data_IF_719312678185
#
_entry.id   IF_719312678185
#
_cell.length_a   1.000
_cell.length_b   1.000
_cell.length_c   1.000
_cell.angle_alpha   90.00
_cell.angle_beta   90.00
_cell.angle_gamma   90.00
#
_symmetry.space_group_name_H-M   'P 1'
#
loop_
_entity.id
_entity.type
_entity.pdbx_description
1 polymer ?
#
# COMPACT_ATOMS: atom_id res chain seq x y z
N UNK A 1 4.62 -34.97 -1.25
CA UNK A 1 2.93 -34.20 -0.56
C UNK A 1 2.89 -32.47 -1.01
N UNK A 2 2.48 -31.86 -1.43
CA UNK A 2 2.41 -30.26 -1.66
C UNK A 2 2.23 -30.10 -0.16
N UNK A 3 2.76 -28.91 0.47
CA UNK A 3 2.46 -27.95 1.71
C UNK A 3 0.76 -27.38 1.33
N UNK A 4 0.12 -26.63 2.45
CA UNK A 4 -0.78 -25.78 2.09
C UNK A 4 -0.03 -24.14 1.82
N UNK A 5 1.21 -24.36 2.62
CA UNK A 5 1.79 -22.98 1.87
C UNK A 5 2.64 -23.55 0.42
N UNK A 6 2.75 -24.27 -0.35
CA UNK A 6 3.14 -24.61 -1.33
C UNK A 6 2.03 -24.06 -2.43
N UNK A 7 0.38 -24.77 -1.54
CA UNK A 7 -0.75 -23.92 -2.98
C UNK A 7 -1.02 -23.01 -2.61
N UNK A 8 -0.70 -22.24 -1.74
CA UNK A 8 -1.05 -20.75 -1.48
C UNK A 8 0.66 -19.79 -2.12
N UNK A 9 0.87 -20.63 -2.39
CA UNK A 9 2.04 -19.75 -3.27
C UNK A 9 1.73 -19.53 -4.71
N UNK A 10 1.27 -20.76 -5.20
CA UNK A 10 1.38 -21.21 -6.70
C UNK A 10 0.09 -20.58 -7.06
N UNK A 11 -1.11 -20.09 -5.80
CA UNK A 11 -2.47 -19.49 -6.16
C UNK A 11 -1.74 -17.94 -6.48
N UNK A 12 -1.05 -17.49 -6.00
CA UNK A 12 -0.45 -16.22 -5.72
C UNK A 12 0.69 -16.24 -7.09
N UNK A 13 1.18 -17.15 -7.17
CA UNK A 13 2.09 -16.86 -9.04
C UNK A 13 0.85 -16.92 -10.08
N UNK A 14 -0.29 -17.63 -9.72
CA UNK A 14 -1.26 -18.11 -10.86
C UNK A 14 -2.27 -16.54 -10.67
N UNK A 15 -2.11 -15.75 -9.68
CA UNK A 15 -2.93 -14.25 -9.63
C UNK A 15 -1.92 -13.37 -10.38
N UNK A 16 -1.05 -13.76 -10.06
CA UNK A 16 0.63 -12.75 -10.46
C UNK A 16 0.68 -12.54 -12.00
N UNK A 17 0.54 -14.20 -12.88
CA UNK A 17 0.68 -14.43 -14.19
C UNK A 17 -0.74 -13.68 -14.91
N UNK A 18 -2.10 -13.95 -14.36
CA UNK A 18 -2.96 -13.07 -14.42
C UNK A 18 -2.87 -11.95 -15.06
N UNK A 19 -2.68 -10.82 -13.93
CA UNK A 19 -2.63 -9.64 -13.54
C UNK A 19 -1.92 -8.79 -14.64
N UNK A 20 -0.07 -9.45 -15.01
CA UNK A 20 0.68 -9.19 -15.91
C UNK A 20 0.18 -9.59 -17.06
N UNK A 21 -0.82 -10.27 -17.47
CA UNK A 21 -1.42 -10.60 -19.07
C UNK A 21 -2.19 -9.37 -18.66
N UNK A 22 -3.43 -8.94 -17.78
CA UNK A 22 -4.14 -8.27 -17.86
C UNK A 22 -2.95 -6.41 -18.51
N UNK A 23 -2.25 -6.17 -17.60
CA UNK A 23 -1.17 -5.22 -17.86
C UNK A 23 -0.81 -5.11 -19.10
N UNK A 24 0.03 -6.57 -19.89
CA UNK A 24 0.73 -6.77 -20.96
C UNK A 24 -0.66 -6.59 -22.28
N UNK A 25 -1.65 -6.92 -22.21
CA UNK A 25 -2.83 -6.13 -23.19
C UNK A 25 -3.27 -4.81 -22.93
N UNK A 26 -3.07 -4.33 -21.78
CA UNK A 26 -2.98 -2.79 -21.53
C UNK A 26 -2.09 -2.03 -20.62
N UNK A 27 -1.18 -1.99 -20.47
CA UNK A 27 0.04 -1.26 -20.25
C UNK A 27 -0.67 0.29 -19.37
N UNK A 28 -0.91 0.69 -20.19
CA UNK A 28 -1.57 1.98 -19.44
C UNK A 28 -2.95 1.44 -18.09
N UNK A 29 -2.95 0.33 -17.72
CA UNK A 29 -3.86 -0.07 -16.70
C UNK A 29 -3.28 0.25 -15.65
N UNK A 30 -3.35 0.66 -14.49
CA UNK A 30 -2.51 0.38 -13.14
C UNK A 30 -2.85 -0.85 -12.51
N UNK A 31 -1.24 -1.48 -12.41
CA UNK A 31 -1.36 -2.20 -11.27
C UNK A 31 -2.25 -2.61 -10.42
N UNK A 32 -2.25 -2.01 -9.83
CA UNK A 32 -3.40 -1.90 -8.41
C UNK A 32 -4.89 -0.91 -8.75
N UNK A 33 -5.61 -1.09 -8.85
CA UNK A 33 -6.70 0.33 -9.12
C UNK A 33 -7.37 0.46 -7.58
N UNK A 34 -6.95 1.26 -7.59
CA UNK A 34 -7.38 2.95 -6.00
C UNK A 34 -8.43 2.60 -6.33
N UNK A 35 -9.49 2.45 -5.31
CA UNK A 35 -11.32 2.88 -4.91
C UNK A 35 -10.74 3.02 -3.47
N UNK A 36 -9.64 3.48 -2.78
CA UNK A 36 -9.67 4.31 -2.34
C UNK A 36 -8.22 4.05 -1.49
N UNK A 37 -7.16 4.85 -0.58
CA UNK A 37 -5.99 4.32 -0.20
C UNK A 37 -6.28 3.57 1.04
N UNK A 38 -5.04 2.68 1.36
CA UNK A 38 -4.81 2.27 2.59
C UNK A 38 -4.75 0.41 1.97
N UNK A 39 -3.91 -0.04 3.22
CA UNK A 39 -3.30 -1.35 2.96
C UNK A 39 -4.69 -1.91 3.35
N UNK A 40 -4.74 -3.29 3.28
CA UNK A 40 -5.49 -5.01 3.18
C UNK A 40 -5.01 -4.60 4.98
N UNK A 41 -6.39 -4.86 5.49
CA UNK A 41 -5.88 -5.45 7.11
C UNK A 41 -7.33 -5.61 7.63
N UNK A 42 -7.16 -6.67 8.91
CA UNK A 42 -8.04 -7.55 9.16
C UNK A 42 -9.10 -6.94 10.22
N UNK A 43 -10.55 -7.56 10.26
CA UNK A 43 -11.35 -6.62 10.98
C UNK A 43 -11.11 -5.36 12.20
N UNK A 44 -9.72 -5.89 12.85
CA UNK A 44 -9.38 -5.29 13.89
C UNK A 44 -8.61 -4.14 13.58
N UNK A 45 -8.51 -3.95 12.45
CA UNK A 45 -7.55 -2.49 11.99
C UNK A 45 -6.24 -3.01 12.03
N UNK A 46 -5.61 -4.28 11.69
CA UNK A 46 -4.21 -4.62 11.77
C UNK A 46 -3.48 -5.17 10.30
N UNK A 47 -3.07 -3.81 9.78
CA UNK A 47 -2.53 -3.82 8.45
C UNK A 47 -1.53 -4.91 8.32
N UNK A 48 -2.09 -6.23 7.07
CA UNK A 48 -1.35 -7.08 6.26
C UNK A 48 -0.11 -6.33 5.40
N UNK A 49 1.41 -7.49 5.76
CA UNK A 49 2.70 -6.62 5.21
C UNK A 49 2.69 -7.66 4.07
N UNK A 50 4.07 -6.86 3.28
CA UNK A 50 4.71 -7.66 2.45
C UNK A 50 3.93 -8.55 1.58
N UNK A 51 4.23 -10.16 1.17
CA UNK A 51 3.86 -10.92 0.29
C UNK A 51 1.92 -10.83 0.16
N UNK A 52 1.59 -10.93 1.78
CA UNK A 52 0.09 -11.16 1.91
C UNK A 52 -0.71 -9.55 1.06
N UNK A 53 -0.23 -8.73 2.26
CA UNK A 53 -0.78 -7.10 1.36
C UNK A 53 -1.14 -7.40 -0.22
N UNK A 54 0.37 -7.47 -1.06
CA UNK A 54 0.08 -7.44 -2.22
C UNK A 54 -1.01 -8.72 -2.69
N UNK A 55 -1.05 -9.84 -1.97
CA UNK A 55 -1.84 -10.95 -2.57
C UNK A 55 -3.45 -10.37 -2.91
N UNK A 56 -3.70 -9.88 -1.14
CA UNK A 56 -4.77 -9.40 -0.45
C UNK A 56 -5.49 -8.43 -1.92
N UNK A 57 -4.75 -7.66 -1.96
CA UNK A 57 -5.07 -6.21 -3.06
C UNK A 57 -5.20 -6.94 -4.25
N UNK A 58 -4.15 -8.11 -5.21
CA UNK A 58 -4.92 -8.32 -6.40
C UNK A 58 -6.46 -9.37 -6.23
N UNK A 59 -6.25 -10.06 -4.92
CA UNK A 59 -7.54 -10.97 -4.35
C UNK A 59 -8.70 -9.49 -4.62
N UNK A 60 -8.60 -8.57 -3.95
CA UNK A 60 -9.13 -7.61 -4.03
C UNK A 60 -9.91 -7.12 -5.49
N UNK A 61 -9.05 -6.78 -5.81
CA UNK A 61 -9.43 -6.75 -7.30
C UNK A 61 -10.15 -7.43 -8.41
N UNK A 62 -9.32 -8.52 -8.38
CA UNK A 62 -10.39 -9.54 -9.06
C UNK A 62 -11.19 -9.84 -8.89
N UNK A 63 -11.46 -9.83 -7.33
CA UNK A 63 -13.49 -10.14 -7.26
C UNK A 63 -13.82 -8.86 -6.92
N UNK A 64 -13.50 -7.69 -7.57
CA UNK A 64 -14.46 -6.06 -7.13
C UNK A 64 -14.64 -5.97 -5.70
N UNK A 65 -13.90 -6.21 -4.48
CA UNK A 65 -14.40 -5.87 -3.53
C UNK A 65 -13.95 -4.46 -3.11
N UNK A 66 -14.80 -3.41 -2.75
CA UNK A 66 -14.98 -1.99 -2.67
C UNK A 66 -13.39 -1.92 -1.02
N UNK A 67 -14.11 -2.79 -0.17
CA UNK A 67 -13.18 -3.08 0.85
C UNK A 67 -12.06 -3.68 1.43
N UNK A 68 -10.93 -3.72 1.88
CA UNK A 68 -9.91 -4.54 1.40
C UNK A 68 -9.82 -5.00 3.06
N UNK A 69 -10.67 -5.27 3.21
CA UNK A 69 -11.04 -5.87 4.91
C UNK A 69 -11.10 -7.36 4.77
N UNK A 70 -10.32 -8.20 6.01
CA UNK A 70 -10.48 -9.75 5.73
C UNK A 70 -10.58 -10.07 7.52
N UNK A 71 -11.40 -11.13 7.61
CA UNK A 71 -11.10 -11.78 8.46
C UNK A 71 -11.10 -12.57 9.09
N UNK A 72 -10.89 -13.75 9.88
CA UNK A 72 -10.76 -15.59 9.65
C UNK A 72 -12.11 -15.88 10.25
N UNK A 73 -12.37 -17.11 10.03
CA UNK A 73 -14.09 -17.88 10.32
C UNK A 73 -13.90 -17.57 11.98
N UNK A 74 -13.32 -17.19 12.63
CA UNK A 74 -13.21 -17.62 14.31
C UNK A 74 -13.67 -16.08 14.45
N UNK A 75 -12.70 -14.69 13.79
CA UNK A 75 -13.03 -13.82 14.15
C UNK A 75 -14.60 -13.33 13.59
N UNK A 76 -15.32 -13.69 12.24
CA UNK A 76 -16.56 -13.52 12.02
C UNK A 76 -17.45 -13.96 13.16
N UNK A 77 -16.89 -15.21 13.43
CA UNK A 77 -18.14 -15.95 14.53
C UNK A 77 -18.01 -15.08 15.94
N UNK A 78 -17.22 -14.61 16.01
CA UNK A 78 -16.89 -13.73 17.61
C UNK A 78 -17.42 -12.07 16.95
N UNK A 79 -17.30 -11.86 16.04
CA UNK A 79 -18.39 -10.84 15.95
C UNK A 79 -19.39 -10.51 15.49
N UNK A 80 -19.98 -11.98 15.82
CA UNK A 80 -21.59 -12.48 15.64
C UNK A 80 -21.99 -12.60 14.05
N UNK A 81 -21.07 -12.35 13.19
CA UNK A 81 -20.86 -12.03 12.01
C UNK A 81 -20.94 -13.69 11.40
N UNK A 82 -21.76 -13.88 10.15
CA UNK A 82 -22.05 -14.86 9.10
C UNK A 82 -20.76 -15.43 7.77
N UNK A 83 -20.16 -16.02 7.38
CA UNK A 83 -20.04 -16.06 6.28
C UNK A 83 -20.88 -16.87 5.41
N UNK A 84 -20.94 -16.41 4.04
CA UNK A 84 -22.64 -16.53 3.37
C UNK A 84 -21.85 -17.84 2.45
N UNK A 85 -23.14 -18.18 2.25
CA UNK A 85 -22.24 -19.87 1.77
C UNK A 85 -22.45 -19.83 0.79
N UNK A 86 -21.12 -20.86 0.25
CA UNK A 86 -20.38 -21.11 -0.94
C UNK A 86 -19.37 -20.53 -1.21
N UNK A 87 -19.13 -19.38 -0.28
CA UNK A 87 -17.87 -18.45 -0.55
C UNK A 87 -16.56 -19.40 0.04
N UNK A 88 -15.46 -18.97 -0.42
CA UNK A 88 -14.11 -19.52 -0.62
C UNK A 88 -13.13 -18.69 0.38
N UNK A 89 -12.57 -19.14 1.21
CA UNK A 89 -11.19 -18.29 1.67
C UNK A 89 -10.34 -18.31 1.15
N UNK A 90 -9.13 -17.07 1.18
CA UNK A 90 -8.05 -17.05 0.78
C UNK A 90 -6.95 -17.47 1.90
N UNK A 91 -6.07 -17.82 1.18
CA UNK A 91 -5.08 -18.03 2.36
C UNK A 91 -4.03 -17.11 2.32
N UNK A 92 -3.60 -16.95 3.77
CA UNK A 92 -2.40 -15.78 3.76
C UNK A 92 -1.35 -16.76 4.58
N UNK A 93 -0.22 -16.31 4.17
CA UNK A 93 0.90 -16.91 4.60
C UNK A 93 1.28 -16.15 5.70
N UNK A 94 2.32 -16.79 6.94
CA UNK A 94 2.70 -16.41 8.08
C UNK A 94 4.17 -17.13 8.42
N UNK A 95 5.11 -16.48 8.17
CA UNK A 95 6.54 -17.08 8.89
C UNK A 95 6.48 -17.40 10.51
N UNK A 96 6.47 -18.58 10.83
CA UNK A 96 6.87 -19.05 12.30
C UNK A 96 8.34 -19.61 12.38
N UNK A 97 8.65 -19.58 13.57
CA UNK A 97 9.60 -20.47 14.04
C UNK A 97 9.82 -21.00 15.38
N UNK A 98 10.41 -22.68 14.51
CA UNK A 98 10.64 -23.37 15.65
C UNK A 98 12.20 -23.41 16.20
N UNK A 99 11.96 -22.64 17.33
CA UNK A 99 13.19 -22.46 18.05
C UNK A 99 13.11 -23.83 19.56
N UNK A 100 14.25 -24.29 19.19
CA UNK A 100 14.94 -25.32 20.21
C UNK A 100 16.51 -25.73 20.80
N UNK A 101 16.43 -25.84 21.70
CA UNK A 101 17.85 -26.19 22.19
C UNK A 101 18.38 -28.06 21.64
N UNK A 102 19.39 -28.25 22.31
CA UNK A 102 20.01 -29.12 21.86
C UNK A 102 19.51 -30.45 22.54
N UNK A 103 18.59 -30.21 23.58
CA UNK A 103 17.80 -31.19 24.40
C UNK A 103 16.20 -31.17 23.73
N UNK A 104 16.00 -30.28 22.87
CA UNK A 104 15.10 -30.56 22.23
C UNK A 104 13.80 -29.34 22.21
N UNK A 105 13.72 -28.83 23.65
CA UNK A 105 12.86 -27.75 24.56
C UNK A 105 13.10 -26.83 23.58
N UNK A 106 11.59 -26.29 23.56
CA UNK A 106 10.93 -25.43 23.04
C UNK A 106 10.71 -24.17 23.62
N UNK A 107 11.69 -22.82 23.16
CA UNK A 107 11.12 -21.68 23.26
C UNK A 107 10.39 -20.90 22.30
N UNK A 108 9.38 -19.22 23.28
CA UNK A 108 9.31 -18.48 22.00
C UNK A 108 9.85 -18.01 21.68
N UNK A 109 9.82 -17.17 20.16
CA UNK A 109 10.26 -16.22 19.44
C UNK A 109 10.62 -14.71 20.39
N UNK A 110 10.00 -14.24 21.67
CA UNK A 110 10.31 -13.44 22.26
C UNK A 110 11.14 -14.09 23.49
N UNK A 111 10.79 -15.03 23.80
CA UNK A 111 12.06 -15.43 24.69
C UNK A 111 13.53 -15.41 24.14
N UNK A 112 13.27 -16.33 22.86
CA UNK A 112 14.48 -16.28 22.58
C UNK A 112 15.38 -14.43 21.81
N UNK A 113 14.66 -13.60 21.44
CA UNK A 113 14.51 -12.56 21.02
C UNK A 113 15.36 -11.22 22.56
N UNK A 114 14.92 -12.03 23.69
CA UNK A 114 15.24 -11.32 25.07
C UNK A 114 16.12 -12.32 25.46
N UNK A 115 17.02 -13.42 24.99
CA UNK A 115 18.54 -13.85 25.27
C UNK A 115 19.90 -12.61 25.01
N UNK A 116 20.74 -13.18 25.54
CA UNK A 116 22.43 -12.43 24.93
C UNK A 116 22.29 -13.36 23.63
N UNK A 117 23.62 -12.90 22.66
CA UNK A 117 23.94 -13.23 21.37
C UNK A 117 24.59 -14.44 22.16
N UNK A 118 25.37 -14.75 22.91
CA UNK A 118 25.77 -16.21 23.33
C UNK A 118 24.63 -17.42 23.82
N UNK A 119 23.79 -16.86 24.43
CA UNK A 119 22.51 -17.66 24.54
C UNK A 119 21.76 -18.04 23.43
N UNK A 120 22.05 -17.44 22.27
CA UNK A 120 20.97 -17.76 21.43
C UNK A 120 21.45 -18.85 20.82
N UNK A 121 23.20 -18.68 20.37
CA UNK A 121 23.40 -19.73 19.48
C UNK A 121 23.15 -21.10 20.34
N UNK A 122 23.14 -21.45 21.60
CA UNK A 122 22.87 -22.47 21.87
C UNK A 122 21.17 -22.92 21.54
N UNK A 123 20.45 -22.12 20.51
CA UNK A 123 19.15 -22.88 19.77
C UNK A 123 19.80 -22.54 18.42
N UNK A 124 18.65 -24.00 17.94
CA UNK A 124 18.45 -24.34 16.57
C UNK A 124 16.89 -23.44 16.37
N UNK A 125 17.26 -22.63 15.62
CA UNK A 125 16.09 -21.36 14.54
C UNK A 125 15.66 -22.42 13.54
N UNK A 126 14.55 -23.21 13.25
CA UNK A 126 14.17 -23.39 12.13
C UNK A 126 12.82 -22.92 11.53
N UNK A 127 12.78 -21.87 10.61
CA UNK A 127 11.83 -21.02 10.12
C UNK A 127 10.49 -22.03 9.00
N UNK A 128 9.26 -22.15 9.10
CA UNK A 128 8.30 -22.57 8.83
C UNK A 128 7.07 -21.91 8.78
N UNK A 129 6.13 -22.17 7.17
CA UNK A 129 5.76 -20.95 6.60
C UNK A 129 3.91 -22.09 7.28
N UNK A 130 3.41 -20.97 8.02
CA UNK A 130 2.36 -21.35 8.02
C UNK A 130 0.83 -20.86 7.17
N UNK A 131 -0.16 -21.00 7.08
CA UNK A 131 -1.15 -20.30 6.62
C UNK A 131 -2.53 -20.25 7.08
N UNK A 132 -2.75 -19.21 7.12
CA UNK A 132 -4.81 -18.83 7.88
C UNK A 132 -5.14 -18.83 6.81
N UNK A 133 -6.69 -19.04 6.91
CA UNK A 133 -7.82 -19.09 5.48
C UNK A 133 -8.87 -17.31 6.08
N UNK A 134 -8.49 -16.67 5.39
CA UNK A 134 -9.51 -15.42 5.98
C UNK A 134 -10.57 -15.27 4.45
N UNK A 135 -11.70 -14.29 4.97
CA UNK A 135 -12.59 -14.31 3.99
C UNK A 135 -12.74 -12.38 4.40
N UNK A 136 -12.64 -12.00 2.59
CA UNK A 136 -13.07 -10.52 3.06
C UNK A 136 -15.04 -10.40 3.14
N UNK A 137 -15.02 -8.77 3.88
CA UNK A 137 -16.23 -8.59 4.66
C UNK A 137 -17.06 -8.67 3.41
N UNK A 138 -16.69 -8.57 2.32
CA UNK A 138 -18.08 -9.10 1.49
C UNK A 138 -18.60 -10.35 0.88
N UNK A 139 -17.78 -11.10 1.72
CA UNK A 139 -17.78 -12.70 1.76
C UNK A 139 -19.01 -13.00 3.03
N UNK A 140 -19.30 -12.18 3.59
CA UNK A 140 -19.90 -12.08 5.15
C UNK A 140 -21.54 -11.16 4.72
N UNK A 141 -22.44 -11.20 6.14
CA UNK A 141 -23.36 -10.46 6.37
C UNK A 141 -22.61 -9.63 7.00
N UNK A 142 -21.77 -8.73 7.11
CA UNK A 142 -21.26 -7.74 8.09
C UNK A 142 -21.86 -6.49 7.91
N UNK A 143 -22.23 -6.28 6.50
CA UNK A 143 -23.17 -4.87 6.46
C UNK A 143 -24.45 -4.84 6.62
N UNK A 144 -25.15 -6.27 6.93
CA UNK A 144 -27.00 -6.35 7.45
C UNK A 144 -26.74 -6.18 8.95
N UNK A 145 -25.33 -6.83 9.63
CA UNK A 145 -25.64 -6.84 11.29
C UNK A 145 -24.63 -5.40 11.73
N UNK A 146 -23.76 -5.63 11.00
CA UNK A 146 -22.82 -3.85 11.50
C UNK A 146 -22.84 -2.87 10.60
N UNK A 147 -24.00 -2.18 10.28
CA UNK A 147 -24.38 -1.24 9.29
C UNK A 147 -23.26 -0.23 9.66
N UNK A 148 -23.05 -0.10 10.46
CA UNK A 148 -22.55 1.45 11.64
C UNK A 148 -20.86 0.98 11.15
N UNK A 149 -20.37 -0.30 11.29
CA UNK A 149 -18.75 -0.26 10.67
C UNK A 149 -18.51 -0.95 9.89
N UNK A 150 -19.41 -0.93 8.97
CA UNK A 150 -19.82 -0.92 7.14
C UNK A 150 -19.36 0.36 6.77
N UNK A 151 -20.33 1.03 6.94
CA UNK A 151 -19.84 2.59 6.60
C UNK A 151 -18.51 3.12 6.94
N UNK A 152 -18.40 2.84 8.29
CA UNK A 152 -17.32 3.75 8.87
C UNK A 152 -15.83 3.14 8.31
N UNK A 153 -16.02 1.92 8.00
CA UNK A 153 -14.92 0.94 6.92
C UNK A 153 -15.00 1.53 5.38
N UNK A 154 -15.93 2.27 4.56
CA UNK A 154 -16.51 2.69 3.49
C UNK A 154 -15.88 4.11 3.36
N UNK A 155 -15.85 4.85 4.50
CA UNK A 155 -15.39 5.88 5.01
C UNK A 155 -13.72 6.18 4.87
N UNK A 156 -13.41 5.10 5.44
CA UNK A 156 -12.09 5.01 5.72
C UNK A 156 -11.26 4.87 4.36
N UNK A 157 -11.66 4.08 3.52
CA UNK A 157 -10.80 3.50 2.30
C UNK A 157 -11.23 4.41 0.91
N UNK A 158 -12.36 5.24 0.89
CA UNK A 158 -12.85 5.96 0.34
C UNK A 158 -12.65 7.51 0.53
N UNK A 159 -11.24 7.52 1.50
CA UNK A 159 -11.39 8.91 1.50
C UNK A 159 -11.26 9.79 0.72
N UNK A 160 -11.53 10.87 0.39
CA UNK A 160 -11.18 12.21 -1.09
C UNK A 160 -9.53 12.09 -1.48
N UNK A 161 -8.96 11.77 -2.11
CA UNK A 161 -7.85 12.52 -2.57
C UNK A 161 -7.67 13.89 -2.71
N UNK A 162 -5.98 13.84 -1.84
CA UNK A 162 -5.94 15.52 -1.62
C UNK A 162 -5.38 16.05 -3.11
N UNK A 163 -5.70 17.28 -3.33
CA UNK A 163 -4.91 18.27 -4.63
C UNK A 163 -4.29 19.43 -3.52
N UNK A 164 -3.49 19.76 -4.44
CA UNK A 164 -2.86 21.41 -4.40
C UNK A 164 -3.51 22.35 -4.86
N UNK A 165 -2.90 23.42 -4.78
CA UNK A 165 -3.59 24.72 -4.89
C UNK A 165 -3.84 24.81 -6.95
N UNK A 166 -3.05 23.71 -7.85
CA UNK A 166 -2.90 23.62 -8.96
C UNK A 166 -4.06 22.45 -9.55
N UNK A 167 -5.06 21.78 -8.50
CA UNK A 167 -5.65 20.56 -8.57
C UNK A 167 -5.19 19.35 -8.73
N UNK A 168 -3.86 19.70 -8.51
CA UNK A 168 -2.81 17.90 -9.23
C UNK A 168 -3.42 17.36 -7.43
N UNK A 169 -3.08 16.09 -7.71
CA UNK A 169 -2.99 14.99 -6.71
C UNK A 169 -1.82 15.54 -5.56
N UNK A 170 -1.82 15.17 -4.58
CA UNK A 170 -0.85 15.58 -3.33
C UNK A 170 -0.71 15.15 -2.52
N UNK A 171 0.68 14.93 -1.68
CA UNK A 171 0.99 13.45 -1.19
C UNK A 171 2.20 14.68 0.27
N UNK A 172 1.06 15.38 0.80
CA UNK A 172 2.00 16.09 2.18
C UNK A 172 3.37 15.88 2.54
N UNK A 173 2.77 13.91 3.00
CA UNK A 173 4.10 13.29 3.51
C UNK A 173 5.53 12.93 3.42
N UNK A 174 5.22 13.00 1.02
CA UNK A 174 5.65 12.81 0.68
C UNK A 174 6.82 14.26 0.13
N UNK A 175 6.01 14.98 -0.07
CA UNK A 175 6.28 16.80 -0.26
C UNK A 175 6.97 17.40 0.78
N UNK A 176 6.86 16.92 2.01
CA UNK A 176 7.69 17.29 3.33
C UNK A 176 9.01 16.37 3.55
N UNK A 177 8.93 15.09 3.10
CA UNK A 177 9.85 14.12 2.76
C UNK A 177 10.82 15.21 2.25
N UNK A 178 10.68 15.59 1.14
CA UNK A 178 11.52 15.64 0.00
C UNK A 178 11.94 17.22 0.49
N UNK A 179 11.43 18.17 0.53
CA UNK A 179 11.59 19.45 1.55
C UNK A 179 12.80 19.29 2.18
N UNK A 180 12.46 18.47 3.57
CA UNK A 180 13.14 18.06 4.64
C UNK A 180 14.98 17.26 4.78
N UNK A 181 14.68 16.81 2.81
CA UNK A 181 15.84 15.74 2.47
C UNK A 181 15.93 14.65 3.73
N UNK A 182 14.87 14.16 4.11
CA UNK A 182 14.84 13.39 4.97
C UNK A 182 14.71 11.54 4.58
N UNK A 183 15.06 11.86 3.17
CA UNK A 183 15.24 10.17 2.65
C UNK A 183 16.45 9.77 2.72
N UNK A 184 16.94 8.14 2.79
CA UNK A 184 18.13 7.86 2.68
C UNK A 184 19.02 8.02 1.72
N UNK A 185 18.79 8.81 0.75
CA UNK A 185 19.70 9.94 -0.74
C UNK A 185 18.90 10.95 -0.76
N UNK A 186 19.77 12.22 -1.01
CA UNK A 186 18.87 13.18 -1.58
C UNK A 186 18.09 13.58 -2.58
N UNK A 187 17.12 13.66 -2.65
CA UNK A 187 16.49 13.72 -4.01
C UNK A 187 16.15 15.10 -4.67
N UNK A 188 16.77 15.26 -5.65
CA UNK A 188 16.78 16.81 -6.54
C UNK A 188 15.59 16.91 -7.97
N UNK A 189 14.74 17.79 -7.37
CA UNK A 189 13.96 17.89 -8.40
C UNK A 189 14.17 18.99 -9.03
N UNK A 190 14.30 18.48 -11.03
CA UNK A 190 14.83 19.52 -11.63
C UNK A 190 14.20 19.43 -12.96
N UNK A 191 14.16 20.29 -13.68
CA UNK A 191 13.65 20.72 -15.50
C UNK A 191 14.24 19.39 -15.91
N UNK A 192 13.54 18.53 -16.65
CA UNK A 192 13.96 17.36 -17.47
C UNK A 192 12.97 16.08 -17.44
N UNK A 193 12.90 14.87 -18.54
CA UNK A 193 12.51 14.08 -18.96
C UNK A 193 12.37 12.89 -18.53
N UNK A 194 13.65 12.70 -17.43
CA UNK A 194 13.89 11.45 -16.82
C UNK A 194 14.32 11.44 -15.75
N UNK A 195 13.58 10.58 -14.64
CA UNK A 195 13.81 10.07 -13.16
C UNK A 195 14.76 9.33 -13.24
N UNK A 196 15.90 9.45 -12.24
CA UNK A 196 16.88 7.99 -11.83
C UNK A 196 17.42 7.93 -10.91
N UNK A 197 17.72 6.78 -10.18
CA UNK A 197 18.51 6.69 -9.03
C UNK A 197 20.23 6.15 -9.31
N UNK A 198 21.22 7.53 -9.07
CA UNK A 198 22.36 7.14 -8.80
C UNK A 198 22.79 5.96 -7.77
N UNK A 199 23.62 5.33 -7.75
CA UNK A 199 23.85 4.36 -7.09
C UNK A 199 25.13 4.90 -6.32
N UNK A 200 25.37 4.17 -5.24
CA UNK A 200 26.93 4.28 -4.69
C UNK A 200 27.23 5.32 -3.21
N UNK A 201 28.26 5.49 -2.65
CA UNK A 201 28.25 6.09 -1.47
C UNK A 201 27.36 7.86 -1.45
N UNK A 202 27.72 8.61 -2.73
CA UNK A 202 26.99 9.79 -2.81
C UNK A 202 25.83 9.77 -3.92
N UNK A 203 25.11 8.23 -3.70
CA UNK A 203 23.76 8.39 -4.41
C UNK A 203 23.15 8.81 -4.19
N UNK A 204 22.10 9.57 -5.50
CA UNK A 204 21.09 10.39 -5.05
C UNK A 204 19.58 10.33 -6.29
N UNK A 205 18.65 10.49 -5.90
CA UNK A 205 17.35 10.20 -6.40
C UNK A 205 17.49 11.85 -7.56
N UNK A 206 16.95 11.94 -9.02
CA UNK A 206 16.84 13.26 -9.90
C UNK A 206 15.17 12.39 -10.31
N UNK A 207 14.25 13.57 -10.14
CA UNK A 207 12.92 13.93 -10.67
C UNK A 207 12.79 15.33 -11.23
N UNK A 208 12.09 14.75 -12.34
CA UNK A 208 11.31 15.99 -12.74
C UNK A 208 10.51 16.89 -12.29
N UNK A 209 10.31 18.14 -12.26
CA UNK A 209 9.58 19.10 -11.42
C UNK A 209 8.22 18.44 -11.68
N UNK A 210 7.32 18.48 -10.10
CA UNK A 210 5.75 17.82 -10.49
C UNK A 210 5.13 18.29 -11.62
N UNK A 211 5.14 19.74 -11.82
CA UNK A 211 4.65 20.14 -13.15
C UNK A 211 4.94 19.86 -14.56
N UNK A 212 6.26 18.93 -14.87
CA UNK A 212 6.05 18.44 -16.16
C UNK A 212 5.49 17.48 -15.90
N UNK A 213 4.66 16.42 -15.40
CA UNK A 213 3.84 15.24 -15.45
C UNK A 213 2.42 15.56 -15.48
N UNK A 214 1.98 14.72 -16.44
CA UNK A 214 0.48 14.66 -16.82
C UNK A 214 -0.56 14.89 -15.41
N UNK A 215 0.25 14.32 -14.32
CA UNK A 215 -1.16 14.00 -13.27
C UNK A 215 -0.05 13.90 -11.74
N UNK A 216 -0.40 14.59 -10.91
CA UNK A 216 -0.09 14.12 -9.45
C UNK A 216 0.50 12.96 -9.31
N UNK A 217 -0.45 11.95 -9.46
CA UNK A 217 -0.59 10.40 -8.86
C UNK A 217 1.24 9.95 -9.81
N UNK A 218 1.17 9.93 -11.45
CA UNK A 218 2.43 9.91 -11.94
C UNK A 218 3.75 10.49 -11.34
N UNK A 219 3.80 11.82 -10.53
CA UNK A 219 4.52 12.46 -10.05
C UNK A 219 5.15 11.47 -8.98
N UNK A 220 4.27 11.22 -8.18
CA UNK A 220 4.94 10.39 -7.01
C UNK A 220 4.77 8.87 -7.58
N UNK A 221 4.00 8.47 -8.23
CA UNK A 221 4.52 6.73 -8.83
C UNK A 221 5.97 6.49 -9.16
N UNK A 222 6.26 7.89 -10.20
CA UNK A 222 7.78 7.90 -10.76
C UNK A 222 8.76 8.28 -9.42
N UNK A 223 8.25 8.26 -8.31
CA UNK A 223 9.11 9.30 -6.88
C UNK A 223 9.23 7.84 -6.07
N UNK A 224 8.23 6.96 -5.85
CA UNK A 224 8.07 5.85 -5.10
C UNK A 224 8.90 4.58 -5.74
N UNK A 225 8.87 4.62 -6.80
CA UNK A 225 9.74 3.46 -7.64
C UNK A 225 11.37 3.61 -7.76
N UNK A 226 11.73 5.44 -7.97
CA UNK A 226 13.12 5.94 -7.71
C UNK A 226 13.52 5.57 -6.22
N UNK A 227 13.01 6.32 -5.56
CA UNK A 227 12.93 5.58 -4.36
C UNK A 227 13.16 4.07 -3.66
N UNK A 228 12.53 3.26 -4.41
CA UNK A 228 12.53 2.00 -4.66
C UNK A 228 13.99 1.09 -4.71
N UNK A 229 14.62 1.64 -5.88
CA UNK A 229 15.63 1.71 -6.42
C UNK A 229 17.30 1.60 -4.89
N UNK A 230 16.49 2.64 -4.37
CA UNK A 230 17.67 3.12 -3.60
C UNK A 230 17.62 2.64 -2.54
N UNK A 231 16.72 1.71 -1.95
CA UNK A 231 16.55 0.98 -0.95
C UNK A 231 17.52 -0.35 -1.15
N UNK A 232 17.41 -0.32 -2.37
CA UNK A 232 18.83 -1.73 -2.63
C UNK A 232 20.01 -1.86 -2.38
N UNK A 233 20.35 -0.09 -1.96
CA UNK A 233 21.81 -0.24 -1.85
C UNK A 233 22.58 -0.78 -1.04
N UNK A 234 23.94 -1.17 -0.92
CA UNK A 234 24.13 -2.13 0.22
C UNK A 234 24.19 -1.55 1.23
N UNK A 235 24.40 -0.45 1.64
CA UNK A 235 23.42 -0.24 3.42
C UNK A 235 22.99 -0.31 3.82
N UNK A 236 21.52 -0.76 2.97
CA UNK A 236 20.27 -0.58 3.08
C UNK A 236 19.89 -2.57 2.93
N UNK A 237 19.32 -2.85 2.10
CA UNK A 237 18.65 -4.16 1.80
C UNK A 237 19.35 -4.95 0.81
N UNK A 238 20.74 -4.12 0.62
CA UNK A 238 21.98 -4.94 -0.08
C UNK A 238 20.94 -6.06 -1.32
N UNK A 239 20.37 -5.47 -1.93
CA UNK A 239 19.57 -6.22 -3.12
C UNK A 239 20.67 -6.30 -4.73
N UNK A 240 20.82 -7.41 -5.31
CA UNK A 240 21.73 -7.89 -6.45
C UNK A 240 21.14 -6.83 -7.31
N UNK A 241 21.50 -5.95 -8.46
CA UNK A 241 21.20 -5.17 -9.31
C UNK A 241 21.49 -5.75 -10.44
N UNK A 242 21.74 -6.13 -11.51
CA UNK A 242 22.12 -6.21 -13.25
C UNK A 242 23.14 -5.18 -13.42
N UNK A 243 23.95 -5.10 -14.27
CA UNK A 243 24.63 -4.38 -14.66
C UNK A 243 24.16 -3.60 -16.37
N UNK A 244 23.85 -4.86 -16.13
CA UNK A 244 23.64 -4.27 -18.15
C UNK A 244 22.07 -4.60 -18.32
N UNK A 245 21.34 -3.51 -19.62
CA UNK A 245 20.03 -3.65 -19.17
C UNK A 245 19.40 -4.99 -20.53
N UNK A 246 18.30 -5.82 -19.75
CA UNK A 246 17.89 -6.81 -20.53
C UNK A 246 18.41 -8.05 -19.81
N UNK A 247 19.32 -7.90 -18.71
CA UNK A 247 19.87 -9.28 -17.83
C UNK A 247 18.48 -9.84 -16.98
N UNK A 248 19.22 -10.95 -16.42
CA UNK A 248 17.85 -11.40 -15.66
C UNK A 248 17.83 -10.60 -14.12
N UNK A 249 18.91 -10.03 -13.74
CA UNK A 249 18.86 -9.17 -12.46
C UNK A 249 18.37 -7.99 -12.59
N UNK A 250 18.84 -7.37 -13.61
CA UNK A 250 18.31 -6.16 -14.43
C UNK A 250 16.33 -6.47 -14.21
N UNK A 251 16.21 -7.08 -14.69
CA UNK A 251 14.69 -7.10 -14.74
C UNK A 251 13.90 -7.08 -13.75
N UNK A 252 14.62 -8.85 -12.52
CA UNK A 252 14.29 -8.25 -11.24
C UNK A 252 14.20 -7.68 -10.56
N UNK A 253 14.94 -6.82 -10.52
CA UNK A 253 15.51 -5.32 -10.25
C UNK A 253 13.90 -4.24 -10.41
N UNK A 254 13.92 -4.23 -11.29
CA UNK A 254 12.98 -3.35 -11.87
C UNK A 254 11.50 -3.80 -11.78
N UNK A 255 10.96 -5.08 -11.47
CA UNK A 255 9.98 -5.33 -10.75
C UNK A 255 9.76 -5.13 -9.40
N UNK A 256 10.93 -5.81 -8.65
CA UNK A 256 10.68 -4.91 -7.45
C UNK A 256 10.51 -3.58 -7.20
N UNK A 257 10.96 -2.83 -8.04
CA UNK A 257 10.85 -1.22 -8.07
C UNK A 257 9.27 -0.97 -8.35
N UNK A 258 8.86 -1.49 -9.53
CA UNK A 258 7.83 -1.30 -10.05
C UNK A 258 6.40 -2.04 -8.70
N UNK A 259 6.89 -3.03 -8.36
CA UNK A 259 5.73 -3.66 -7.51
C UNK A 259 5.82 -3.02 -5.76
N UNK A 260 7.06 -2.20 -5.85
CA UNK A 260 7.11 -1.35 -4.19
C UNK A 260 6.37 -0.43 -4.53
N UNK A 261 6.61 0.45 -5.73
CA UNK A 261 5.76 1.61 -5.66
C UNK A 261 4.20 0.98 -6.08
N UNK A 262 3.74 0.34 -6.48
CA UNK A 262 2.56 -0.15 -6.71
C UNK A 262 2.03 -0.40 -4.99
N UNK A 263 2.53 -0.98 -4.04
CA UNK A 263 2.21 -1.34 -2.96
C UNK A 263 2.52 -0.30 -2.16
N UNK A 264 3.19 0.43 -2.14
CA UNK A 264 3.23 1.58 -1.21
C UNK A 264 2.24 2.80 -1.67
N UNK A 265 2.06 3.23 -3.11
CA UNK A 265 1.41 3.84 -3.35
C UNK A 265 -0.09 3.74 -3.25
N UNK A 266 -0.83 2.29 -3.23
CA UNK A 266 -1.63 2.04 -3.02
C UNK A 266 -2.03 2.09 -1.33
N UNK A 267 -1.28 2.04 -0.37
CA UNK A 267 -1.07 2.27 0.76
C UNK A 267 -1.20 3.91 1.27
N UNK A 268 -1.20 4.30 0.60
CA UNK A 268 -1.05 6.00 0.29
C UNK A 268 -2.41 6.60 -0.43
N UNK A 269 -2.69 5.61 -1.25
CA UNK A 269 -3.85 6.11 -2.12
C UNK A 269 -3.29 6.76 -3.36
N UNK A 270 -2.15 6.56 -4.37
CA UNK A 270 -1.84 7.08 -5.30
C UNK A 270 -1.93 5.71 -6.36
N UNK A 271 -2.51 5.96 -7.09
CA UNK A 271 -2.38 5.05 -8.46
C UNK A 271 -0.96 5.02 -8.81
N UNK A 272 -1.08 3.65 -9.31
CA UNK A 272 0.40 3.54 -9.69
C UNK A 272 0.47 2.71 -10.95
N UNK A 273 0.98 3.13 -12.11
CA UNK A 273 1.17 2.24 -13.63
C UNK A 273 2.69 1.78 -13.78
N UNK A 274 2.92 0.51 -14.50
CA UNK A 274 3.42 0.39 -14.98
C UNK A 274 4.53 1.45 -16.05
N UNK A 275 5.29 1.83 -16.07
CA UNK A 275 6.61 2.32 -17.09
C UNK A 275 6.22 1.65 -18.73
N UNK A 276 6.18 2.41 -19.46
CA UNK A 276 6.54 2.00 -20.71
C UNK A 276 7.51 1.06 -20.51
N UNK A 277 9.24 1.34 -20.65
CA UNK A 277 10.10 0.97 -20.66
C UNK A 277 10.19 -0.50 -20.12
N UNK A 278 9.33 -0.42 -18.64
CA UNK A 278 9.59 -1.88 -18.00
C UNK A 278 8.11 -2.52 -18.81
N UNK A 279 7.36 -2.16 -19.73
CA UNK A 279 6.68 -3.38 -20.31
C UNK A 279 7.06 -4.62 -20.73
N UNK A 280 8.36 -4.41 -21.27
CA UNK A 280 9.12 -5.47 -22.37
C UNK A 280 9.56 -6.12 -21.08
N UNK A 281 9.86 -6.14 -19.85
CA UNK A 281 10.30 -7.09 -18.85
C UNK A 281 9.19 -8.25 -18.60
N UNK A 282 8.05 -8.16 -18.73
CA UNK A 282 6.76 -8.09 -18.98
C UNK A 282 6.61 -10.03 -18.73
N UNK A 283 7.00 -10.23 -19.89
CA UNK A 283 7.41 -11.68 -20.31
C UNK A 283 8.38 -12.39 -19.96
N UNK A 284 9.64 -11.96 -19.53
CA UNK A 284 10.55 -12.36 -18.63
C UNK A 284 9.90 -12.87 -17.53
N UNK A 285 9.28 -12.00 -16.75
CA UNK A 285 8.77 -11.92 -15.67
C UNK A 285 7.81 -13.08 -15.60
N UNK A 286 6.71 -13.31 -16.48
CA UNK A 286 5.89 -14.74 -16.90
C UNK A 286 6.82 -15.67 -17.05
N UNK A 287 7.89 -15.83 -17.74
CA UNK A 287 9.00 -17.07 -17.65
C UNK A 287 9.04 -17.62 -16.30
N UNK A 288 9.63 -16.20 -15.40
CA UNK A 288 10.53 -17.19 -14.64
C UNK A 288 9.17 -17.54 -13.44
N UNK A 289 8.25 -16.80 -13.17
CA UNK A 289 7.67 -17.25 -12.09
C UNK A 289 6.48 -18.23 -12.78
N UNK A 290 6.30 -19.27 -13.79
CA UNK A 290 5.79 -20.28 -14.25
C UNK A 290 6.95 -21.60 -14.20
N UNK A 291 8.29 -20.87 -13.98
CA UNK A 291 9.40 -22.00 -13.86
C UNK A 291 9.39 -21.87 -12.39
N UNK A 292 9.47 -21.29 -11.24
CA UNK A 292 9.61 -21.78 -10.12
C UNK A 292 8.40 -20.30 -9.56
N UNK A 293 7.61 -21.18 -9.05
CA UNK A 293 6.50 -20.05 -8.42
C UNK A 293 6.96 -19.63 -7.02
N UNK A 294 8.02 -20.11 -6.03
CA UNK A 294 8.61 -19.43 -5.25
C UNK A 294 9.55 -18.93 -5.30
N UNK A 295 9.81 -18.05 -6.59
CA UNK A 295 10.38 -16.76 -7.36
C UNK A 295 9.65 -15.67 -6.40
N UNK A 296 8.28 -16.12 -6.46
CA UNK A 296 7.32 -14.77 -5.86
C UNK A 296 7.54 -14.42 -4.81
N UNK A 297 7.54 -15.14 -3.91
CA UNK A 297 7.81 -15.45 -2.76
C UNK A 297 9.40 -14.48 -2.39
N UNK A 298 10.12 -15.15 -2.68
CA UNK A 298 11.89 -13.79 -2.56
C UNK A 298 11.75 -12.54 -3.13
N UNK A 299 10.71 -12.36 -4.20
CA UNK A 299 10.55 -11.34 -4.62
C UNK A 299 9.69 -10.07 -3.73
N UNK A 300 8.71 -11.14 -3.73
CA UNK A 300 7.52 -10.24 -3.05
C UNK A 300 8.51 -9.76 -1.00
N UNK A 301 8.99 -10.50 -0.78
CA UNK A 301 9.67 -10.27 0.71
C UNK A 301 10.75 -8.78 0.10
N UNK A 302 11.14 -9.22 -0.81
CA UNK A 302 12.05 -7.68 -0.95
C UNK A 302 11.03 -6.44 -1.15
N UNK A 303 10.24 -6.92 -2.02
CA UNK A 303 9.41 -5.47 -2.22
C UNK A 303 8.23 -5.23 -0.87
N UNK A 304 7.82 -5.97 0.46
CA UNK A 304 7.70 -5.72 1.56
C UNK A 304 8.73 -4.87 2.56
N UNK A 305 9.87 -5.12 1.87
CA UNK A 305 10.82 -4.69 3.21
C UNK A 305 11.34 -3.29 2.64
N UNK A 306 11.02 -3.36 1.22
CA UNK A 306 11.14 -1.97 0.72
C UNK A 306 10.20 -0.93 0.60
N UNK A 307 9.16 -1.48 0.64
CA UNK A 307 7.90 -0.29 0.67
C UNK A 307 7.36 -0.13 2.21
N UNK A 308 8.25 -1.12 3.77
CA UNK A 308 8.19 -0.84 4.65
C UNK A 308 8.82 0.46 4.89
N UNK A 309 10.26 0.45 4.26
CA UNK A 309 10.96 1.85 4.52
C UNK A 309 10.24 2.80 4.36
N UNK A 310 9.99 2.80 3.07
CA UNK A 310 9.59 4.06 2.62
C UNK A 310 8.52 4.55 3.51
N UNK A 311 7.49 3.55 3.80
CA UNK A 311 5.91 4.14 4.48
C UNK A 311 6.96 4.67 5.89
N UNK A 312 7.52 3.84 6.39
CA UNK A 312 8.24 4.37 7.93
C UNK A 312 8.77 5.63 8.26
N UNK A 313 9.43 6.05 6.95
CA UNK A 313 10.12 7.46 6.92
C UNK A 313 9.32 8.12 6.41
N UNK A 314 8.31 7.74 5.33
CA UNK A 314 6.95 9.07 5.28
C UNK A 314 6.06 9.41 6.73
N UNK A 315 5.71 8.22 6.87
CA UNK A 315 5.06 8.30 8.61
C UNK A 315 6.16 9.45 9.54
N UNK A 316 7.22 9.26 9.55
CA UNK A 316 8.02 10.19 10.49
C UNK A 316 8.03 11.43 10.20
N UNK A 317 7.39 11.71 9.21
CA UNK A 317 7.28 13.34 8.82
C UNK A 317 6.25 13.97 8.72
N UNK A 318 4.97 13.33 9.96
CA UNK A 318 4.02 14.22 10.18
C UNK A 318 4.38 15.46 11.00
N UNK A 319 5.41 15.42 11.80
CA UNK A 319 6.00 16.82 12.64
C UNK A 319 6.11 17.83 11.39
N UNK A 320 6.64 17.59 10.43
CA UNK A 320 7.01 18.36 9.36
C UNK A 320 6.30 18.85 8.97
N UNK A 321 4.68 18.66 8.63
CA UNK A 321 3.80 19.11 7.84
C UNK A 321 3.66 20.39 8.66
N UNK A 322 3.37 21.51 7.58
CA UNK A 322 2.36 22.83 8.01
C UNK A 322 1.23 22.30 8.81
N UNK A 323 0.85 23.71 9.83
CA UNK A 323 -0.94 23.84 10.53
C UNK A 323 -1.94 23.19 9.15
N UNK A 324 -1.49 24.08 8.61
CA UNK A 324 -2.43 23.66 7.04
C UNK A 324 -2.73 22.64 6.80
N UNK A 325 -1.23 21.63 6.14
CA UNK A 325 -1.38 20.25 6.11
C UNK A 325 -1.60 19.52 7.19
N UNK A 326 -1.35 19.31 7.58
CA UNK A 326 -2.00 18.89 9.37
C UNK A 326 -3.84 19.13 9.43
N UNK A 327 -4.29 20.06 9.41
CA UNK A 327 -5.67 20.47 9.49
C UNK A 327 -6.69 19.47 8.02
N UNK A 328 -5.77 20.24 6.76
CA UNK A 328 -6.45 19.17 5.86
C UNK A 328 -6.92 17.76 5.99
N UNK A 329 -5.68 17.36 5.99
CA UNK A 329 -5.54 15.98 6.22
C UNK A 329 -6.03 15.64 7.22
N UNK A 330 -6.32 16.20 8.64
CA UNK A 330 -7.01 15.52 9.57
C UNK A 330 -8.56 15.63 9.14
N UNK A 331 -8.93 16.65 8.86
CA UNK A 331 -10.58 17.10 8.12
C UNK A 331 -10.99 15.49 7.26
N UNK A 332 -9.80 15.34 5.85
CA UNK A 332 -10.47 14.63 4.81
C UNK A 332 -10.28 13.54 5.76
N UNK A 333 -9.59 12.56 6.37
CA UNK A 333 -9.37 11.38 6.88
C UNK A 333 -9.94 11.15 8.15
N UNK A 334 -10.49 12.24 8.83
CA UNK A 334 -11.46 12.43 10.04
C UNK A 334 -10.92 11.98 11.34
N UNK A 335 -9.43 12.31 11.50
CA UNK A 335 -8.96 12.48 12.58
C UNK A 335 -9.22 13.45 13.61
N UNK A 336 -10.60 13.14 14.46
CA UNK A 336 -11.03 14.01 15.51
C UNK A 336 -9.98 14.06 16.62
N UNK A 337 -9.10 13.22 16.90
CA UNK A 337 -7.91 13.64 17.57
C UNK A 337 -6.85 14.80 17.29
N UNK A 338 -6.77 14.58 15.91
CA UNK A 338 -5.65 15.49 15.08
C UNK A 338 -5.82 16.99 15.95
N UNK A 339 -7.23 17.10 15.24
CA UNK A 339 -8.10 18.35 15.04
C UNK A 339 -8.18 19.13 16.62
N UNK A 340 -8.21 18.16 17.72
CA UNK A 340 -8.22 18.57 19.23
C UNK A 340 -7.22 18.73 19.52
N UNK A 341 -6.03 18.37 19.04
CA UNK A 341 -4.98 18.47 19.62
C UNK A 341 -4.13 19.70 19.10
N UNK A 342 -4.53 20.04 17.74
CA UNK A 342 -4.31 21.21 16.95
C UNK A 342 -5.05 22.31 17.50
N UNK A 343 -6.19 22.53 18.05
CA UNK A 343 -7.03 23.60 18.94
C UNK A 343 -6.67 23.40 19.84
N UNK A 344 -6.14 22.64 20.71
CA UNK A 344 -5.23 23.07 22.28
C UNK A 344 -4.19 23.88 21.94
N UNK A 345 -3.31 23.30 20.53
CA UNK A 345 -2.25 24.15 20.10
C UNK A 345 -2.07 25.39 19.40
N UNK A 346 -3.37 25.74 19.67
CA UNK A 346 -4.09 27.55 19.38
C UNK A 346 -4.07 27.67 17.53
N UNK A 347 -4.22 26.37 17.34
CA UNK A 347 -4.10 26.66 15.83
C UNK A 347 -5.89 26.57 15.32
N UNK A 348 -6.20 28.25 14.54
CA UNK A 348 -7.80 28.72 13.93
C UNK A 348 -7.61 28.51 12.16
N UNK A 349 -8.88 27.69 12.17
CA UNK A 349 -8.55 27.45 10.71
C UNK A 349 -9.14 28.28 10.24
N UNK A 350 -8.46 29.64 9.06
CA UNK A 350 -8.79 30.39 8.06
C UNK A 350 -9.70 29.95 7.36
N UNK A 351 -10.65 30.65 6.59
CA UNK A 351 -11.54 31.27 5.27
C UNK A 351 -10.90 29.98 4.46
N UNK A 352 -9.28 30.38 3.97
CA UNK A 352 -8.76 29.82 3.14
C UNK A 352 -8.65 28.28 3.08
N UNK A 353 -8.43 27.73 4.24
CA UNK A 353 -8.40 26.15 4.90
C UNK A 353 -9.44 25.73 5.07
N UNK A 354 -10.76 26.43 4.90
CA UNK A 354 -12.02 25.59 5.10
C UNK A 354 -12.18 25.40 3.59
N UNK A 355 -12.22 26.33 2.89
CA UNK A 355 -12.63 26.54 1.11
C UNK A 355 -11.70 25.42 0.60
N UNK A 356 -10.62 25.29 1.17
CA UNK A 356 -9.86 24.14 0.34
C UNK A 356 -10.05 22.60 1.16
N UNK A 357 -10.71 22.97 2.20
CA UNK A 357 -11.05 21.32 2.71
C UNK A 357 -12.40 20.87 1.44
N UNK A 358 -13.03 22.38 1.31
CA UNK A 358 -14.98 21.94 0.53
C UNK A 358 -14.22 21.50 -0.97
N UNK A 359 -13.29 22.03 -1.24
CA UNK A 359 -12.13 21.92 -2.59
C UNK A 359 -11.83 20.53 -2.78
N UNK A 360 -11.67 19.86 -1.60
CA UNK A 360 -10.72 18.62 -1.63
C UNK A 360 -12.14 17.67 -1.33
N UNK A 361 -13.20 17.62 -1.36
CA UNK A 361 -14.71 17.05 -0.97
C UNK A 361 -14.76 16.57 0.12
N UNK A 362 -14.77 17.47 1.58
CA UNK A 362 -15.33 17.49 2.75
C UNK A 362 -16.30 16.57 2.69
N UNK A 363 -16.45 15.50 3.66
CA UNK A 363 -17.30 14.03 3.57
C UNK A 363 -18.50 14.88 4.63
N UNK A 364 -19.41 14.50 4.91
CA UNK A 364 -20.65 14.06 6.24
C UNK A 364 -19.60 14.13 7.62
N UNK A 365 -18.73 13.11 7.66
CA UNK A 365 -18.07 13.28 8.97
C UNK A 365 -16.79 13.96 9.15
N UNK A 366 -16.22 14.71 8.12
CA UNK A 366 -15.36 16.00 8.01
C UNK A 366 -15.96 17.22 8.21
N UNK A 367 -17.17 17.21 8.04
CA UNK A 367 -18.31 18.55 8.97
C UNK A 367 -18.82 18.38 9.95
N UNK A 368 -19.14 17.43 10.14
CA UNK A 368 -19.52 16.81 11.71
C UNK A 368 -17.88 17.25 12.78
N UNK A 369 -17.02 16.74 12.25
CA UNK A 369 -15.74 16.91 13.20
C UNK A 369 -14.91 18.66 12.84
N UNK A 370 -15.39 19.51 12.15
CA UNK A 370 -15.29 20.70 12.10
C UNK A 370 -16.45 21.38 12.88
N UNK A 371 -17.47 20.85 13.21
CA UNK A 371 -18.49 21.40 13.76
C UNK A 371 -18.37 21.32 15.54
N UNK A 372 -18.11 19.91 15.75
CA UNK A 372 -18.23 19.88 16.87
C UNK A 372 -16.19 20.32 17.26
N UNK A 373 -15.46 20.53 16.89
CA UNK A 373 -13.83 20.92 16.97
C UNK A 373 -14.20 22.16 17.18
N UNK A 374 -14.25 22.66 16.43
CA UNK A 374 -14.32 24.05 16.05
C UNK A 374 -15.33 24.79 16.11
N UNK A 375 -16.35 24.84 15.98
CA UNK A 375 -18.19 25.38 15.95
C UNK A 375 -18.30 25.89 14.67
N UNK A 376 -17.35 25.21 13.72
CA UNK A 376 -17.53 25.59 11.71
C UNK A 376 -18.67 24.43 11.55
N UNK A 377 -19.65 25.60 11.20
CA UNK A 377 -20.53 24.88 9.90
C UNK A 377 -20.11 24.80 8.94
N UNK A 378 -20.33 23.50 8.13
CA UNK A 378 -19.41 23.18 7.02
C UNK A 378 -20.45 22.40 6.44
N UNK A 379 -21.52 22.73 5.10
CA UNK A 379 -22.01 21.54 4.37
C UNK A 379 -20.98 20.68 3.82
N UNK A 380 -21.44 19.54 4.19
CA UNK A 380 -20.81 18.30 3.09
C UNK A 380 -21.24 18.65 1.53
N UNK A 381 -19.35 18.29 0.83
CA UNK A 381 -19.64 18.83 -0.35
C UNK A 381 -19.82 16.99 -1.03
N UNK A 382 -21.13 17.19 -1.74
CA UNK A 382 -22.03 16.14 -2.16
C UNK A 382 -21.18 15.66 -3.34
N UNK A 383 -20.23 14.34 -3.08
CA UNK A 383 -19.45 13.91 -4.15
C UNK A 383 -20.63 13.80 -5.36
N UNK A 384 -19.72 14.16 -6.65
CA UNK A 384 -20.40 14.29 -7.69
C UNK A 384 -20.67 12.38 -7.66
N UNK A 385 -21.38 11.69 -7.55
CA UNK A 385 -21.58 10.32 -8.02
C UNK A 385 -21.20 10.20 -9.25
N UNK A 386 -20.36 9.61 -9.68
CA UNK A 386 -20.14 8.97 -10.87
C UNK A 386 -21.04 8.09 -11.83
N UNK A 387 -21.48 8.97 -12.19
CA UNK A 387 -23.34 8.18 -12.72
C UNK A 387 -22.25 7.51 -13.97
N UNK A 388 -21.84 6.55 -13.96
CA UNK A 388 -21.24 5.55 -15.09
C UNK A 388 -22.53 5.14 -15.67
N UNK A 389 -22.53 6.05 -16.90
CA UNK A 389 -23.68 5.55 -18.09
C UNK A 389 -23.07 3.97 -18.16
N UNK A 390 -23.62 3.29 -18.39
CA UNK A 390 -23.92 1.73 -17.99
C UNK A 390 -23.57 1.94 -20.09
N UNK A 391 -22.58 1.39 -20.72
CA UNK A 391 -22.43 0.72 -21.91
C UNK A 391 -23.51 -0.45 -22.19
N UNK A 392 -24.33 0.55 -22.87
CA UNK A 392 -25.82 -1.05 -23.28
C UNK A 392 -24.56 -1.42 -24.37
N UNK A 393 -24.56 -2.76 -24.80
CA UNK A 393 -24.60 -3.11 -25.49
C UNK A 393 -25.41 -3.03 -26.96
N UNK A 394 -25.15 -2.37 -27.80
CA UNK A 394 -26.01 -2.33 -28.65
C UNK A 394 -25.71 -3.67 -29.37
N UNK A 395 -27.11 -4.65 -29.65
CA UNK A 395 -26.85 -6.05 -30.47
C UNK A 395 -27.70 -4.97 -31.72
N UNK A 396 -26.56 -5.37 -32.46
CA UNK A 396 -26.92 -5.19 -34.34
C UNK A 396 -27.17 -6.42 -34.87
N UNK A 397 -28.03 -6.09 -35.52
CA UNK A 397 -29.26 -7.50 -36.16
C UNK A 397 -27.51 -7.90 -37.45
#
# INVERSE_FOLDING_TARGET
>A
METAGDKALKLFADLMVEKIHQVEDNWHKPWLSTQGGGLPQNIEGRAYNGVNSFMLFLLSEKMNYSLPVYMTFMQAKESGVNVLKGEKSFPVIYWNFSIKDKEGRKITLDQYRALSKEEQERYKVTPFMKTYNVFNVHQTNLQEIHPEKWESLKEKFQAPALKDEQGMFTMPLLDALMREQKWICPIQQQVGDKAYHVRGENGYIVIPKKGQFNSGENFYSTLLHEMAHSTGEPAYLNREKGRIFGDEKYAREELVAELTAATTGQAMGISTHIREENAMYLKNWLAALKEDPKFIYSLLSDVGKASGMIQEVSQSMHPYLSPEERFLTAVLKHDGKELEDMKKDGFIPSEKNIERAKTNGITETGSELLASSYEIAVPPTIGAATVHKGYEPQLGL
#
